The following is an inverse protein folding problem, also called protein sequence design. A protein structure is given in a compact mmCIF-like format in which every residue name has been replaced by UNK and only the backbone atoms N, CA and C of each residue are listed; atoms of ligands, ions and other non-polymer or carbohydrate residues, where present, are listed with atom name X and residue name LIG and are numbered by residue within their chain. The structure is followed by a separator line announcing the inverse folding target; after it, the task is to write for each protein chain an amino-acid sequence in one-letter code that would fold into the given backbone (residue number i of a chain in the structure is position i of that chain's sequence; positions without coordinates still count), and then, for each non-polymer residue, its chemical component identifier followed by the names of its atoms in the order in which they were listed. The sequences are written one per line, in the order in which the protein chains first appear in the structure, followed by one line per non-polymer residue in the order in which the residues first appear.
data_IF_853976397363
#
_entry.id   IF_853976397363
#
_cell.length_a   1.000
_cell.length_b   1.000
_cell.length_c   1.000
_cell.angle_alpha   90.00
_cell.angle_beta   90.00
_cell.angle_gamma   90.00
#
_symmetry.space_group_name_H-M   'P 1'
#
loop_
_entity.id
_entity.type
_entity.pdbx_description
1 polymer ?
#
# COMPACT_ATOMS: atom_id res chain seq x y z
N UNK A 1 1.14 5.07 -38.91
CA UNK A 1 0.37 4.35 -37.56
C UNK A 1 1.16 5.03 -36.52
N UNK A 2 1.81 4.68 -36.33
CA UNK A 2 3.11 4.95 -34.69
C UNK A 2 2.90 6.52 -34.13
N UNK A 3 2.92 7.47 -35.28
CA UNK A 3 2.67 8.88 -35.12
C UNK A 3 1.70 9.18 -34.34
N UNK A 4 0.35 8.70 -34.54
CA UNK A 4 -1.03 8.92 -33.98
C UNK A 4 -0.75 8.55 -32.68
N UNK A 5 -0.63 7.28 -32.10
CA UNK A 5 -0.83 6.15 -30.65
C UNK A 5 0.79 7.48 -29.60
N UNK A 6 1.24 8.27 -30.57
CA UNK A 6 2.34 8.58 -30.12
C UNK A 6 1.87 10.37 -29.48
N UNK A 7 1.27 11.11 -30.64
CA UNK A 7 0.69 12.11 -30.57
C UNK A 7 -0.66 12.29 -29.27
N UNK A 8 -1.63 11.07 -29.49
CA UNK A 8 -2.87 11.13 -28.11
C UNK A 8 -2.22 10.82 -26.96
N UNK A 9 -1.25 9.98 -26.68
CA UNK A 9 -0.67 9.59 -25.53
C UNK A 9 -0.10 10.85 -24.89
N UNK A 10 0.74 11.97 -25.72
CA UNK A 10 1.03 12.68 -25.35
C UNK A 10 -0.06 14.10 -25.44
N UNK A 11 -0.78 13.88 -25.96
CA UNK A 11 -2.59 15.15 -25.36
C UNK A 11 -2.90 14.39 -24.15
N UNK A 12 -2.99 13.24 -24.05
CA UNK A 12 -3.87 12.67 -23.10
C UNK A 12 -2.99 13.67 -21.80
N UNK A 13 -1.62 13.05 -21.61
CA UNK A 13 -0.60 13.34 -20.92
C UNK A 13 -0.66 15.04 -20.53
N UNK A 14 -0.77 15.74 -21.46
CA UNK A 14 -0.51 17.44 -21.43
C UNK A 14 -2.05 17.85 -20.12
N UNK A 15 -3.23 17.11 -20.32
CA UNK A 15 -4.49 17.75 -20.30
C UNK A 15 -4.54 16.86 -18.83
N UNK A 16 -4.03 15.79 -18.43
CA UNK A 16 -3.28 15.53 -17.13
C UNK A 16 -3.02 16.10 -16.18
N UNK A 17 -1.67 16.89 -16.50
CA UNK A 17 -0.80 17.31 -16.15
C UNK A 17 -1.46 19.09 -15.36
N UNK A 18 -2.20 19.22 -16.50
CA UNK A 18 -2.81 20.76 -16.30
C UNK A 18 -3.94 20.62 -15.54
N UNK A 19 -5.06 19.49 -15.15
CA UNK A 19 -5.71 19.20 -14.56
C UNK A 19 -4.98 19.43 -12.74
N UNK A 20 -4.00 18.41 -12.46
CA UNK A 20 -3.15 18.30 -11.57
C UNK A 20 -2.74 19.81 -11.45
N UNK A 21 -2.25 20.34 -12.19
CA UNK A 21 -1.48 21.23 -11.67
C UNK A 21 -2.35 22.40 -11.21
N UNK A 22 -3.64 22.80 -12.03
CA UNK A 22 -4.70 23.55 -11.68
C UNK A 22 -5.21 23.71 -10.41
N UNK A 23 -5.44 22.21 -9.76
CA UNK A 23 -6.05 21.64 -8.68
C UNK A 23 -4.89 21.93 -7.15
N UNK A 24 -4.07 21.99 -7.52
CA UNK A 24 -2.80 21.74 -6.42
C UNK A 24 -2.20 20.61 -6.25
N UNK A 25 -2.74 19.90 -7.09
CA UNK A 25 -2.18 18.04 -6.90
C UNK A 25 -0.94 17.73 -7.09
N UNK A 26 0.09 17.24 -6.42
CA UNK A 26 1.17 16.67 -6.47
C UNK A 26 1.58 15.37 -6.62
N UNK A 27 1.86 14.68 -7.71
CA UNK A 27 1.88 13.65 -7.77
C UNK A 27 2.97 12.95 -8.35
N UNK A 28 3.67 11.80 -7.72
CA UNK A 28 4.71 11.30 -8.38
C UNK A 28 4.71 10.38 -9.47
N UNK A 29 5.86 10.25 -9.95
CA UNK A 29 5.93 9.17 -10.98
C UNK A 29 4.91 8.04 -11.11
N UNK A 30 5.21 7.13 -9.73
CA UNK A 30 4.45 6.06 -9.79
C UNK A 30 2.80 6.07 -9.73
N UNK A 31 2.46 7.42 -9.19
CA UNK A 31 0.68 7.76 -9.03
C UNK A 31 0.53 8.04 -10.47
N UNK A 32 1.08 8.96 -10.82
CA UNK A 32 1.01 9.41 -12.52
C UNK A 32 0.94 7.91 -13.07
N UNK A 33 1.96 7.00 -13.09
CA UNK A 33 1.79 6.06 -14.02
C UNK A 33 0.93 4.95 -13.78
N UNK A 34 0.01 4.86 -12.55
CA UNK A 34 -1.10 3.86 -11.95
C UNK A 34 -2.22 5.39 -12.41
N UNK A 35 -2.17 6.51 -12.99
CA UNK A 35 -3.52 7.26 -12.85
C UNK A 35 -3.46 7.20 -14.76
N UNK A 36 -2.56 7.02 -15.47
CA UNK A 36 -2.70 6.80 -16.79
C UNK A 36 -2.81 5.22 -16.79
N UNK A 37 -2.49 4.36 -16.46
CA UNK A 37 -2.84 2.91 -16.46
C UNK A 37 -4.28 2.84 -15.99
N UNK A 38 -5.09 3.43 -15.11
CA UNK A 38 -6.03 3.56 -15.23
C UNK A 38 -7.27 4.07 -16.01
N UNK A 39 -6.62 5.55 -16.57
CA UNK A 39 -7.30 6.00 -17.74
C UNK A 39 -7.48 5.16 -18.98
N UNK A 40 -6.65 4.66 -19.34
CA UNK A 40 -5.93 3.84 -20.40
C UNK A 40 -7.30 2.63 -20.69
N UNK A 41 -7.59 1.80 -19.42
CA UNK A 41 -8.47 0.76 -19.19
C UNK A 41 -10.27 1.51 -18.55
N UNK A 42 -10.41 2.50 -18.46
CA UNK A 42 -11.56 2.83 -17.55
C UNK A 42 -12.10 4.07 -18.28
N UNK A 43 -11.61 5.05 -19.03
CA UNK A 43 -11.86 5.94 -19.91
C UNK A 43 -11.09 7.42 -19.23
N UNK A 44 -11.77 8.16 -19.33
CA UNK A 44 -11.28 9.50 -19.06
C UNK A 44 -10.73 10.14 -17.52
N UNK A 45 -10.27 10.97 -17.26
CA UNK A 45 -10.21 11.32 -15.86
C UNK A 45 -10.97 12.91 -15.59
N UNK A 46 -11.82 12.47 -14.49
CA UNK A 46 -12.25 13.63 -14.74
C UNK A 46 -12.65 14.02 -12.84
N UNK A 47 -12.35 15.67 -12.83
CA UNK A 47 -12.45 15.95 -11.34
C UNK A 47 -14.02 15.84 -10.65
N UNK A 48 -13.88 15.32 -9.18
CA UNK A 48 -15.19 15.65 -8.69
C UNK A 48 -15.13 16.90 -7.94
N UNK A 49 -16.55 17.89 -8.15
CA UNK A 49 -16.13 18.95 -8.02
C UNK A 49 -17.59 19.03 -6.76
N UNK A 50 -18.49 18.20 -6.09
CA UNK A 50 -19.21 18.18 -5.72
C UNK A 50 -20.79 17.41 -6.01
N UNK A 51 -21.58 17.32 -5.38
CA UNK A 51 -22.79 16.50 -6.48
C UNK A 51 -23.20 15.31 -6.98
N UNK A 52 -24.47 15.01 -7.50
CA UNK A 52 -24.18 13.80 -8.17
C UNK A 52 -23.15 13.53 -9.40
N UNK A 53 -22.07 12.15 -9.44
CA UNK A 53 -21.91 12.09 -10.57
C UNK A 53 -22.83 12.64 -11.86
N UNK A 54 -22.26 12.87 -12.88
CA UNK A 54 -23.13 13.42 -14.37
C UNK A 54 -23.43 11.95 -14.69
N UNK A 55 -24.55 11.70 -14.89
CA UNK A 55 -25.21 10.09 -15.43
C UNK A 55 -23.97 9.19 -16.48
N UNK A 56 -23.43 10.08 -17.21
CA UNK A 56 -22.87 9.31 -18.37
C UNK A 56 -21.53 9.31 -18.30
N UNK A 57 -20.46 9.51 -17.25
CA UNK A 57 -18.69 9.96 -16.82
C UNK A 57 -18.29 8.24 -16.68
N UNK A 58 -18.24 7.44 -17.37
CA UNK A 58 -17.80 6.34 -17.35
C UNK A 58 -16.33 6.93 -17.57
N UNK A 59 -15.17 6.17 -16.75
CA UNK A 59 -13.87 6.65 -16.23
C UNK A 59 -13.27 6.91 -15.29
N UNK A 60 -11.83 7.21 -14.64
CA UNK A 60 -11.69 7.26 -13.98
C UNK A 60 -12.49 9.17 -12.85
N UNK A 61 -12.43 8.77 -11.88
CA UNK A 61 -13.16 10.54 -10.87
C UNK A 61 -12.33 10.62 -9.75
N UNK A 62 -11.42 11.53 -9.84
CA UNK A 62 -10.46 11.99 -9.17
C UNK A 62 -11.53 13.04 -8.09
N UNK A 63 -11.05 13.08 -6.51
CA UNK A 63 -12.05 13.12 -5.35
C UNK A 63 -10.67 13.79 -4.35
N UNK A 64 -10.80 15.15 -4.62
CA UNK A 64 -9.92 16.13 -4.10
C UNK A 64 -10.11 16.89 -2.90
N UNK A 65 -11.61 16.81 -2.76
CA UNK A 65 -12.44 17.50 -1.42
C UNK A 65 -12.95 16.24 -0.73
N UNK A 66 -12.82 16.16 0.20
CA UNK A 66 -13.76 15.00 1.27
C UNK A 66 -15.21 15.41 1.09
N UNK A 67 -16.01 14.82 0.85
CA UNK A 67 -17.63 14.46 1.00
C UNK A 67 -18.01 14.78 2.07
N UNK A 68 -18.55 15.07 2.35
CA UNK A 68 -19.65 15.01 3.76
C UNK A 68 -20.39 13.31 3.79
N UNK A 69 -21.10 12.86 5.46
CA UNK A 69 -21.26 11.76 5.18
C UNK A 69 -22.52 11.34 3.98
N UNK A 70 -23.50 12.17 3.57
CA UNK A 70 -24.23 12.40 2.92
C UNK A 70 -24.58 12.52 1.36
N UNK A 71 -22.74 13.27 1.01
CA UNK A 71 -22.48 13.70 -0.19
C UNK A 71 -22.00 12.78 -0.45
N UNK A 72 -21.27 11.70 -0.03
CA UNK A 72 -20.36 10.67 0.05
C UNK A 72 -21.17 9.37 -0.33
N UNK A 73 -22.82 8.82 0.48
CA UNK A 73 -23.83 8.12 0.07
C UNK A 73 -24.13 8.66 -1.63
N UNK A 74 -24.88 9.60 -1.86
CA UNK A 74 -25.28 10.15 -3.15
C UNK A 74 -23.97 9.81 -4.10
N UNK A 75 -22.64 10.55 -3.86
CA UNK A 75 -21.54 9.76 -4.74
C UNK A 75 -21.67 8.33 -5.08
N UNK A 76 -21.51 7.80 -3.76
CA UNK A 76 -21.68 6.59 -4.00
C UNK A 76 -22.74 5.46 -4.69
N UNK A 77 -24.08 5.74 -4.69
CA UNK A 77 -25.03 5.35 -4.99
C UNK A 77 -25.24 5.65 -6.96
N UNK A 78 -24.19 7.23 -6.79
CA UNK A 78 -24.04 7.64 -8.85
C UNK A 78 -22.81 6.55 -9.03
N UNK A 79 -22.42 5.90 -8.76
CA UNK A 79 -21.25 5.16 -9.41
C UNK A 79 -21.61 4.07 -9.94
N UNK A 80 -21.07 3.98 -11.24
CA UNK A 80 -21.22 2.49 -12.07
C UNK A 80 -20.33 1.48 -11.80
N UNK A 81 -20.57 0.59 -11.83
CA UNK A 81 -19.11 -0.45 -11.86
C UNK A 81 -17.97 0.00 -12.66
N UNK A 82 -18.04 0.66 -13.63
CA UNK A 82 -16.94 0.62 -14.86
C UNK A 82 -16.50 1.63 -14.24
N UNK A 83 -16.31 2.55 -13.27
CA UNK A 83 -15.67 3.49 -12.86
C UNK A 83 -14.38 3.10 -11.35
N UNK A 84 -13.65 4.14 -11.59
CA UNK A 84 -12.43 3.74 -10.48
C UNK A 84 -12.77 5.27 -9.48
N UNK A 85 -12.41 5.44 -8.42
CA UNK A 85 -12.15 6.74 -7.65
C UNK A 85 -10.81 6.26 -7.24
N UNK A 86 -9.97 7.57 -7.46
CA UNK A 86 -8.78 8.07 -7.18
C UNK A 86 -8.91 9.37 -5.83
N UNK A 87 -8.17 8.88 -4.83
CA UNK A 87 -8.09 10.04 -3.93
C UNK A 87 -6.65 10.71 -4.33
N UNK A 88 -6.41 11.29 -4.04
CA UNK A 88 -5.07 11.76 -4.07
C UNK A 88 -3.87 11.88 -2.77
N UNK A 89 -5.18 12.11 -1.70
CA UNK A 89 -4.88 12.05 -0.48
C UNK A 89 -5.46 11.80 0.60
N UNK A 90 -5.02 10.22 0.24
CA UNK A 90 -5.28 8.85 0.99
C UNK A 90 -4.78 8.72 2.29
N UNK A 91 -4.15 8.92 2.71
CA UNK A 91 -3.60 9.42 4.03
C UNK A 91 -4.75 10.56 5.02
N UNK A 92 -5.52 11.07 4.37
CA UNK A 92 -5.89 11.69 4.94
C UNK A 92 -7.61 11.48 5.35
N UNK A 93 -8.26 11.33 7.24
CA UNK A 93 -8.80 10.45 7.30
C UNK A 93 -10.21 11.42 6.98
N UNK A 94 -10.56 12.58 6.48
CA UNK A 94 -11.88 12.99 5.84
C UNK A 94 -12.32 12.34 4.78
N UNK A 95 -11.16 11.20 4.06
CA UNK A 95 -12.10 10.30 3.28
C UNK A 95 -12.42 9.16 3.46
N UNK A 96 -12.03 8.89 4.92
CA UNK A 96 -12.41 7.43 5.72
C UNK A 96 -13.92 7.06 5.19
N UNK A 97 -14.85 7.84 5.29
CA UNK A 97 -16.24 7.40 5.18
C UNK A 97 -16.42 6.82 3.36
N UNK A 98 -16.17 7.81 2.86
CA UNK A 98 -16.38 7.39 1.09
C UNK A 98 -15.41 6.13 1.28
N UNK A 99 -14.38 5.92 1.54
CA UNK A 99 -13.39 4.55 1.45
C UNK A 99 -14.08 3.56 1.57
N UNK A 100 -14.91 3.56 2.79
CA UNK A 100 -15.18 2.35 3.62
C UNK A 100 -16.70 1.87 2.78
N UNK A 101 -16.97 3.13 2.08
CA UNK A 101 -18.31 2.39 0.85
C UNK A 101 -17.96 2.10 -0.28
N UNK A 102 -16.29 2.00 -0.41
CA UNK A 102 -16.23 1.74 -1.55
C UNK A 102 -15.14 -0.02 -1.94
N UNK A 103 -15.18 -0.77 -2.71
CA UNK A 103 -14.00 -1.72 -2.65
C UNK A 103 -12.50 -1.26 -3.02
N UNK A 104 -11.97 -1.23 -2.47
CA UNK A 104 -10.40 -1.08 -1.99
C UNK A 104 -9.56 -2.01 -3.14
N UNK A 105 -8.58 -0.98 -4.46
CA UNK A 105 -8.27 -1.76 -5.24
C UNK A 105 -6.72 -1.52 -4.88
N UNK A 106 -6.38 -0.36 -4.60
CA UNK A 106 -4.81 0.09 -4.35
C UNK A 106 -4.27 1.13 -3.41
N UNK A 107 -3.13 1.13 -3.19
CA UNK A 107 -2.44 2.39 -2.70
C UNK A 107 -1.55 2.69 -3.65
N UNK A 108 -0.74 4.12 -3.75
CA UNK A 108 0.49 4.21 -3.98
C UNK A 108 1.09 4.99 -3.06
N UNK A 109 2.20 4.32 -2.79
CA UNK A 109 3.16 5.57 -1.09
C UNK A 109 3.64 6.51 -1.64
N UNK A 110 4.19 7.93 -0.91
CA UNK A 110 4.21 8.90 -0.83
C UNK A 110 5.65 9.03 -1.30
N UNK A 111 6.38 10.04 -1.86
CA UNK A 111 8.00 10.58 -1.69
C UNK A 111 8.06 11.89 -1.75
N UNK A 112 9.36 12.27 -1.97
CA UNK A 112 9.56 13.79 -1.93
C UNK A 112 8.79 14.59 -2.77
N UNK A 113 8.70 13.97 -4.40
CA UNK A 113 8.12 14.56 -5.48
C UNK A 113 6.91 14.40 -5.47
N UNK A 114 5.84 13.58 -4.57
CA UNK A 114 4.62 13.52 -4.33
C UNK A 114 4.65 12.97 -2.82
N UNK A 115 4.13 14.18 -1.96
CA UNK A 115 4.38 13.62 -0.66
C UNK A 115 3.08 13.04 0.17
N UNK A 116 1.99 12.89 -0.97
CA UNK A 116 0.66 12.14 -0.37
C UNK A 116 0.44 10.94 -1.02
N UNK A 117 -0.26 10.21 -0.58
CA UNK A 117 -0.66 8.57 -0.58
C UNK A 117 -1.76 8.83 -1.30
N UNK A 118 -1.41 7.60 -2.86
CA UNK A 118 -2.44 7.90 -3.58
C UNK A 118 -3.39 6.50 -2.93
N UNK A 119 -4.81 6.69 -2.89
CA UNK A 119 -5.59 5.81 -2.61
C UNK A 119 -6.41 5.30 -3.87
N UNK A 120 -7.08 4.17 -4.77
CA UNK A 120 -7.84 4.23 -5.62
C UNK A 120 -8.56 2.69 -4.86
N UNK A 121 -9.99 2.61 -6.04
CA UNK A 121 -11.17 2.22 -5.62
C UNK A 121 -12.32 1.96 -6.15
N UNK A 122 -13.19 1.80 -5.96
CA UNK A 122 -14.64 1.82 -6.52
C UNK A 122 -15.56 0.27 -6.33
N UNK A 123 -16.77 0.20 -7.17
CA UNK A 123 -17.78 -0.51 -6.84
C UNK A 123 -17.45 -2.02 -7.27
N UNK A 124 -16.53 -2.43 -8.03
CA UNK A 124 -16.25 -3.66 -8.16
C UNK A 124 -14.88 -3.97 -9.40
N UNK A 125 -14.35 -4.79 -8.90
CA UNK A 125 -13.26 -5.36 -10.16
C UNK A 125 -12.99 -5.81 -11.69
N UNK A 126 -14.61 -5.96 -11.94
CA UNK A 126 -14.49 -6.81 -13.14
C UNK A 126 -14.26 -6.12 -13.82
N UNK A 127 -14.42 -4.90 -14.16
CA UNK A 127 -13.52 -3.91 -15.43
C UNK A 127 -11.68 -3.36 -15.54
N UNK A 128 -11.52 -3.94 -13.97
CA UNK A 128 -9.82 -3.92 -14.46
C UNK A 128 -9.52 -5.04 -14.48
N UNK A 129 -9.77 -6.79 -14.03
CA UNK A 129 -9.66 -7.65 -14.53
C UNK A 129 -9.67 -8.11 -15.84
N UNK A 130 -8.62 -8.77 -16.30
CA UNK A 130 -8.23 -8.97 -17.70
C UNK A 130 -9.62 -9.55 -18.30
N UNK A 131 -10.04 -9.29 -19.54
CA UNK A 131 -11.04 -10.11 -20.74
C UNK A 131 -10.09 -11.59 -20.89
N UNK A 132 -11.42 -12.00 -20.86
CA UNK A 132 -11.60 -13.83 -20.88
C UNK A 132 -10.73 -13.86 -22.40
N UNK A 133 -9.49 -14.80 -22.24
CA UNK A 133 -8.41 -15.00 -23.29
C UNK A 133 -7.73 -13.76 -23.88
N UNK A 134 -7.21 -12.59 -23.10
CA UNK A 134 -5.99 -12.02 -23.53
C UNK A 134 -4.77 -12.83 -22.39
N UNK A 135 -3.60 -12.94 -23.35
CA UNK A 135 -2.40 -13.29 -22.95
C UNK A 135 -1.98 -11.87 -22.77
N UNK A 136 -0.85 -12.03 -21.30
CA UNK A 136 0.35 -11.56 -20.92
C UNK A 136 1.24 -11.55 -21.88
N UNK A 137 2.18 -10.15 -22.17
CA UNK A 137 3.48 -10.49 -22.90
C UNK A 137 4.49 -10.50 -21.90
N UNK A 138 4.33 -10.00 -20.81
CA UNK A 138 5.24 -10.50 -19.48
C UNK A 138 4.68 -12.12 -19.26
N UNK A 139 5.60 -13.05 -19.06
CA UNK A 139 5.40 -13.78 -18.62
C UNK A 139 5.92 -14.25 -16.40
N UNK A 140 4.56 -14.43 -16.11
CA UNK A 140 4.00 -14.40 -14.57
C UNK A 140 5.04 -16.05 -14.70
N UNK A 141 5.44 -16.27 -13.57
CA UNK A 141 6.46 -17.53 -12.68
C UNK A 141 5.76 -17.59 -11.46
N UNK A 142 4.61 -18.68 -11.20
CA UNK A 142 4.26 -18.73 -9.88
C UNK A 142 5.23 -20.19 -9.37
N UNK A 143 5.34 -19.53 -7.80
CA UNK A 143 6.40 -19.72 -7.08
C UNK A 143 5.58 -20.50 -5.80
N UNK A 144 6.07 -21.77 -5.06
CA UNK A 144 6.17 -22.30 -3.95
C UNK A 144 6.65 -22.89 -3.17
N UNK A 145 6.61 -22.90 -2.17
CA UNK A 145 7.58 -23.77 -0.74
C UNK A 145 6.85 -25.11 0.16
N UNK A 146 7.24 -25.90 0.55
CA UNK A 146 6.87 -26.46 1.64
C UNK A 146 7.57 -27.74 2.57
N UNK A 147 7.46 -27.59 3.26
CA UNK A 147 8.47 -28.83 4.11
C UNK A 147 9.02 -30.16 4.09
N UNK A 148 10.30 -29.62 3.67
CA UNK A 148 10.94 -31.14 2.87
C UNK A 148 10.35 -32.75 3.29
N UNK A 149 9.93 -32.20 4.59
CA UNK A 149 9.39 -33.68 5.16
C UNK A 149 8.16 -34.34 5.04
N UNK A 150 7.12 -33.13 4.66
CA UNK A 150 6.28 -33.75 4.43
C UNK A 150 5.32 -32.02 3.54
N UNK A 151 4.43 -32.43 2.56
CA UNK A 151 3.77 -31.54 1.70
C UNK A 151 4.10 -31.80 0.45
N UNK A 152 4.62 -32.76 -0.27
CA UNK A 152 5.02 -33.20 -1.36
C UNK A 152 3.95 -33.66 -2.44
N UNK A 153 2.72 -34.37 -1.84
CA UNK A 153 1.73 -34.21 -2.45
C UNK A 153 0.61 -33.36 -3.43
N UNK A 154 0.31 -32.19 -2.02
CA UNK A 154 -0.15 -30.95 -2.20
C UNK A 154 0.75 -30.36 -2.99
N UNK A 155 1.88 -29.94 -2.72
CA UNK A 155 2.84 -29.04 -3.86
C UNK A 155 2.89 -30.08 -5.41
N UNK A 156 2.82 -31.18 -5.30
CA UNK A 156 2.89 -32.08 -6.77
C UNK A 156 1.08 -31.88 -7.47
N UNK A 157 -0.32 -31.73 -6.58
CA UNK A 157 -1.22 -31.20 -6.87
C UNK A 157 -1.29 -30.00 -7.47
N UNK A 158 -0.56 -28.71 -6.74
CA UNK A 158 -0.59 -27.31 -7.64
C UNK A 158 0.08 -27.68 -8.70
N UNK A 159 1.80 -28.34 -9.22
CA UNK A 159 2.49 -28.60 -9.92
C UNK A 159 1.36 -29.28 -10.96
N UNK A 160 0.33 -30.24 -10.63
CA UNK A 160 -0.16 -30.60 -12.29
C UNK A 160 -1.12 -29.30 -12.51
N UNK A 161 -1.86 -28.76 -11.56
CA UNK A 161 -2.70 -27.70 -12.43
C UNK A 161 -1.76 -26.58 -12.82
N UNK A 162 -0.73 -26.23 -12.53
CA UNK A 162 -0.28 -24.96 -12.70
C UNK A 162 0.60 -25.85 -14.50
N UNK A 163 0.91 -26.82 -14.41
CA UNK A 163 1.03 -27.80 -15.47
C UNK A 163 0.20 -27.57 -16.92
N UNK A 164 -0.90 -28.05 -16.06
CA UNK A 164 -2.30 -27.92 -17.52
C UNK A 164 -2.63 -26.60 -17.82
N UNK A 165 -2.58 -25.34 -16.92
CA UNK A 165 -2.34 -23.95 -17.54
C UNK A 165 -1.43 -23.31 -18.59
N UNK A 166 -0.44 -24.18 -18.45
CA UNK A 166 0.77 -24.02 -19.14
C UNK A 166 1.63 -22.94 -18.70
N UNK A 167 1.33 -22.29 -17.35
CA UNK A 167 2.04 -21.53 -16.57
C UNK A 167 3.39 -22.05 -16.07
N UNK A 168 4.35 -21.39 -15.98
CA UNK A 168 6.24 -21.35 -15.09
C UNK A 168 5.97 -21.63 -13.69
N UNK A 169 6.69 -22.65 -13.73
CA UNK A 169 6.65 -22.34 -12.02
C UNK A 169 7.82 -23.27 -11.94
N UNK A 170 8.07 -22.75 -10.39
CA UNK A 170 9.05 -23.09 -9.33
C UNK A 170 9.00 -24.04 -8.45
N UNK A 171 8.27 -25.12 -7.86
CA UNK A 171 8.06 -25.47 -6.12
C UNK A 171 8.90 -26.66 -5.95
N UNK A 172 9.41 -25.89 -4.64
CA UNK A 172 10.43 -26.19 -3.83
C UNK A 172 10.27 -27.03 -2.71
N UNK A 173 11.05 -27.68 -2.23
CA UNK A 173 11.06 -28.28 -0.68
C UNK A 173 12.47 -27.60 -0.69
N UNK A 174 11.52 -26.98 1.10
CA UNK A 174 12.58 -26.35 2.04
C UNK A 174 12.70 -27.18 3.27
N UNK A 175 14.04 -26.94 4.26
CA UNK A 175 14.24 -27.57 5.62
C UNK A 175 14.37 -26.21 6.24
N UNK A 176 12.99 -27.13 7.19
CA UNK A 176 13.00 -26.37 8.21
C UNK A 176 13.44 -26.64 9.65
N UNK A 177 13.60 -25.56 10.61
CA UNK A 177 14.30 -25.85 11.89
C UNK A 177 13.90 -27.21 12.65
N UNK A 178 12.08 -27.15 12.53
CA UNK A 178 11.86 -28.36 13.29
C UNK A 178 11.17 -29.25 12.44
N UNK A 179 11.32 -29.17 10.97
CA UNK A 179 10.82 -30.26 10.15
C UNK A 179 9.54 -30.27 10.07
N UNK A 180 8.49 -29.17 10.95
CA UNK A 180 7.44 -29.24 10.73
C UNK A 180 6.44 -28.09 10.01
N UNK A 181 6.53 -26.86 10.18
CA UNK A 181 6.32 -25.61 9.61
C UNK A 181 7.21 -24.55 8.86
N UNK A 182 6.86 -23.63 7.99
CA UNK A 182 7.31 -23.23 7.16
C UNK A 182 7.27 -21.65 7.80
N UNK A 183 8.13 -21.28 8.70
CA UNK A 183 8.37 -19.93 9.30
C UNK A 183 8.25 -18.84 7.96
N UNK A 184 7.84 -17.47 8.91
CA UNK A 184 7.61 -16.37 7.89
C UNK A 184 9.16 -16.23 7.59
N UNK A 185 10.32 -16.48 7.76
CA UNK A 185 11.74 -15.62 7.74
C UNK A 185 11.88 -17.09 6.53
N UNK A 186 11.55 -18.36 6.56
CA UNK A 186 12.19 -18.80 5.64
C UNK A 186 11.06 -18.77 4.54
N UNK A 187 9.88 -18.74 4.42
CA UNK A 187 9.43 -17.90 3.38
C UNK A 187 9.93 -17.13 2.55
N UNK A 188 9.94 -15.57 3.09
CA UNK A 188 10.68 -14.44 2.34
C UNK A 188 11.77 -14.75 2.24
N UNK A 189 13.14 -15.51 2.90
CA UNK A 189 14.09 -15.96 1.83
C UNK A 189 14.25 -17.08 0.76
N UNK A 190 12.83 -17.98 0.57
CA UNK A 190 12.68 -18.74 -0.30
C UNK A 190 12.55 -17.61 -1.62
N UNK A 191 11.51 -16.74 -1.12
CA UNK A 191 10.96 -15.60 -2.10
C UNK A 191 11.76 -14.86 -2.61
N UNK A 192 13.11 -14.05 -1.76
CA UNK A 192 13.91 -13.32 -2.18
C UNK A 192 15.18 -14.17 -3.14
N UNK A 193 15.05 -15.41 -2.91
CA UNK A 193 16.25 -16.47 -3.59
C UNK A 193 15.17 -16.33 -4.78
N UNK A 194 14.12 -16.96 -4.96
CA UNK A 194 13.36 -16.70 -6.59
C UNK A 194 13.40 -15.60 -6.96
N UNK A 195 13.08 -14.73 -6.76
CA UNK A 195 13.43 -13.00 -7.14
C UNK A 195 14.38 -12.86 -7.52
N UNK A 196 15.84 -13.68 -7.09
CA UNK A 196 17.34 -13.16 -7.57
C UNK A 196 17.28 -14.57 -8.88
N UNK A 197 16.91 -15.75 -8.25
CA UNK A 197 17.10 -16.35 -9.83
C UNK A 197 16.40 -16.10 -11.20
N UNK A 198 15.10 -15.66 -10.65
CA UNK A 198 14.39 -15.86 -12.30
C UNK A 198 14.33 -14.09 -12.48
N UNK A 199 13.75 -14.23 -14.09
CA UNK A 199 13.57 -12.51 -14.48
C UNK A 199 12.36 -12.00 -14.39
N UNK A 200 11.39 -13.07 -14.57
CA UNK A 200 10.00 -12.83 -14.53
C UNK A 200 9.59 -12.58 -13.47
N UNK A 201 8.06 -11.07 -13.32
CA UNK A 201 7.31 -11.38 -12.12
C UNK A 201 6.89 -12.77 -11.33
N UNK A 202 7.01 -12.51 -9.90
CA UNK A 202 6.68 -13.44 -8.99
C UNK A 202 5.71 -13.96 -8.53
N UNK A 203 4.35 -14.82 -8.27
CA UNK A 203 3.37 -15.44 -7.92
C UNK A 203 3.75 -16.60 -7.01
N UNK A 204 3.61 -15.74 -5.75
CA UNK A 204 3.87 -16.97 -4.23
C UNK A 204 2.31 -17.64 -4.31
N UNK A 205 2.02 -19.05 -4.60
CA UNK A 205 0.62 -19.53 -4.08
C UNK A 205 1.29 -20.80 -2.83
N UNK A 206 0.35 -21.02 -2.01
CA UNK A 206 0.52 -22.04 -0.75
C UNK A 206 0.21 -23.08 -1.36
N UNK A 207 1.32 -24.29 -0.80
CA UNK A 207 1.34 -25.49 -1.50
C UNK A 207 0.35 -26.38 -1.77
N UNK A 208 -0.68 -26.03 -0.61
CA UNK A 208 -2.24 -26.83 -0.14
C UNK A 208 -3.30 -26.01 -1.32
N UNK A 209 -3.00 -24.62 -2.03
CA UNK A 209 -3.94 -23.54 -2.54
C UNK A 209 -4.34 -25.20 -3.76
N UNK A 210 -6.09 -24.97 -4.02
CA UNK A 210 -6.50 -25.46 -5.31
C UNK A 210 -6.67 -24.42 -6.14
N UNK A 211 -6.52 -24.30 -7.35
CA UNK A 211 -6.34 -23.11 -8.40
C UNK A 211 -8.06 -23.83 -9.36
N UNK A 212 -9.06 -22.91 -9.74
CA UNK A 212 -10.06 -23.05 -9.96
C UNK A 212 -9.90 -22.52 -11.44
N UNK A 213 -8.97 -21.52 -11.63
CA UNK A 213 -9.12 -20.62 -12.80
C UNK A 213 -7.37 -20.27 -13.69
N UNK A 214 -6.77 -20.49 -14.24
CA UNK A 214 -5.56 -19.68 -14.44
C UNK A 214 -5.36 -18.61 -13.46
N UNK A 215 -4.52 -18.66 -12.36
CA UNK A 215 -3.81 -17.32 -12.41
C UNK A 215 -3.22 -16.09 -12.31
N UNK A 216 -3.49 -15.56 -13.52
CA UNK A 216 -3.01 -14.21 -14.21
C UNK A 216 -3.43 -13.37 -13.67
N UNK A 217 -4.35 -12.75 -12.97
CA UNK A 217 -5.36 -11.43 -12.70
C UNK A 217 -3.50 -10.69 -12.09
N UNK A 218 -2.93 -11.32 -11.46
CA UNK A 218 -1.88 -9.98 -11.14
C UNK A 218 -0.56 -9.83 -12.06
N UNK A 219 -0.44 -10.66 -13.21
CA UNK A 219 0.79 -9.84 -14.24
C UNK A 219 -0.05 -8.96 -15.28
N UNK A 220 -1.64 -8.80 -14.91
CA UNK A 220 -2.22 -7.53 -15.60
C UNK A 220 -2.33 -6.26 -15.03
N UNK A 221 -1.75 -6.26 -13.45
CA UNK A 221 -2.66 -5.16 -12.79
C UNK A 221 -1.36 -3.91 -12.94
N UNK A 222 -0.02 -4.38 -13.67
CA UNK A 222 1.27 -3.24 -14.16
C UNK A 222 1.44 -2.99 -12.77
N UNK A 223 1.75 -3.21 -11.04
CA UNK A 223 1.96 -2.99 -9.81
C UNK A 223 3.35 -3.50 -9.74
N UNK A 224 3.77 -2.55 -8.41
CA UNK A 224 5.22 -3.53 -7.69
C UNK A 224 4.82 -4.86 -7.04
N UNK A 225 3.62 -4.81 -6.57
CA UNK A 225 3.19 -5.68 -5.12
C UNK A 225 1.52 -5.98 -5.25
N UNK A 226 1.39 -7.25 -5.26
CA UNK A 226 -0.37 -7.77 -4.79
C UNK A 226 -0.49 -8.56 -3.98
N UNK A 227 -1.38 -8.54 -3.32
CA UNK A 227 -2.02 -9.31 -1.70
C UNK A 227 -3.26 -9.05 -1.39
N UNK A 228 -3.93 -10.22 -1.23
CA UNK A 228 -5.61 -10.26 -0.80
C UNK A 228 -5.40 -10.31 1.13
N UNK A 229 -6.56 -9.09 1.15
CA UNK A 229 -6.43 -8.68 2.37
C UNK A 229 -7.66 -9.71 3.35
N UNK A 230 -7.56 -10.32 4.14
CA UNK A 230 -8.56 -11.00 5.08
C UNK A 230 -9.46 -9.78 6.22
N UNK A 231 -10.31 -9.78 6.41
CA UNK A 231 -11.14 -8.95 7.01
C UNK A 231 -10.94 -7.60 6.85
N UNK A 232 -10.35 -7.03 6.11
CA UNK A 232 -10.27 -6.05 5.37
C UNK A 232 -9.20 -5.08 5.70
N UNK A 233 -8.07 -6.13 6.71
CA UNK A 233 -7.18 -5.41 6.61
C UNK A 233 -5.59 -5.63 7.24
N UNK A 234 -5.84 -7.78 7.32
CA UNK A 234 -4.96 -8.58 7.62
C UNK A 234 -4.48 -9.13 5.95
N UNK A 235 -2.96 -8.60 5.99
CA UNK A 235 -2.44 -9.57 4.70
C UNK A 235 -1.97 -10.84 4.62
N UNK A 236 -2.56 -11.65 3.84
CA UNK A 236 -2.41 -12.59 3.15
C UNK A 236 -0.89 -13.25 2.72
N UNK A 237 -0.46 -14.19 3.35
CA UNK A 237 0.70 -14.53 3.46
C UNK A 237 0.89 -15.74 2.41
N UNK A 238 -0.29 -16.05 2.49
CA UNK A 238 -0.38 -17.44 0.71
C UNK A 238 -1.03 -17.52 -0.64
N UNK A 239 -1.00 -15.82 -0.80
CA UNK A 239 -1.03 -15.56 -2.39
C UNK A 239 -0.56 -14.23 -2.78
N UNK A 240 0.68 -14.14 -3.16
CA UNK A 240 1.42 -13.06 -2.89
C UNK A 240 1.95 -12.78 -4.37
N UNK A 241 2.00 -11.40 -5.13
CA UNK A 241 2.61 -10.93 -6.12
C UNK A 241 3.74 -9.90 -6.30
N UNK A 242 4.72 -10.26 -6.63
CA UNK A 242 5.98 -9.34 -6.52
C UNK A 242 6.38 -9.36 -8.43
N UNK A 243 5.78 -7.73 -8.55
CA UNK A 243 6.59 -7.31 -9.93
C UNK A 243 8.40 -7.14 -9.98
N UNK A 244 8.59 -6.87 -11.43
CA UNK A 244 10.00 -7.29 -11.39
C UNK A 244 10.70 -5.55 -11.10
N UNK A 245 10.28 -5.01 -9.81
CA UNK A 245 10.88 -3.44 -9.41
C UNK A 245 11.53 -3.70 -8.40
N UNK A 246 12.68 -2.63 -8.41
CA UNK A 246 13.02 -1.85 -6.97
C UNK A 246 12.53 -1.66 -5.61
N UNK A 247 10.95 -1.65 -6.07
CA UNK A 247 9.97 -1.48 -4.70
C UNK A 247 9.70 -2.31 -4.65
N UNK A 248 9.50 -3.54 -5.17
CA UNK A 248 8.78 -5.25 -4.96
C UNK A 248 10.24 -5.49 -4.47
N UNK A 249 11.40 -5.42 -4.97
CA UNK A 249 12.84 -6.15 -3.85
C UNK A 249 13.45 -5.45 -2.59
N UNK A 250 12.70 -3.87 -2.46
CA UNK A 250 12.77 -3.53 -1.08
C UNK A 250 11.93 -4.35 0.01
N UNK A 251 10.73 -4.35 -0.62
CA UNK A 251 9.60 -4.91 0.28
C UNK A 251 10.00 -6.36 0.47
N UNK A 252 10.82 -7.10 -0.31
CA UNK A 252 10.56 -8.37 -0.22
C UNK A 252 11.96 -8.66 0.74
N UNK A 253 13.11 -7.63 0.83
CA UNK A 253 14.19 -7.95 1.50
C UNK A 253 13.49 -7.38 3.13
N UNK A 254 13.12 -6.15 3.20
CA UNK A 254 12.50 -5.83 4.55
C UNK A 254 11.74 -6.52 5.03
N UNK A 255 10.98 -7.47 4.50
CA UNK A 255 10.10 -8.68 4.78
C UNK A 255 10.94 -9.73 5.73
N UNK A 256 11.84 -9.63 4.70
CA UNK A 256 12.96 -11.00 5.57
C UNK A 256 13.60 -10.83 6.54
N UNK A 257 14.06 -9.36 6.77
CA UNK A 257 14.69 -8.82 8.06
C UNK A 257 13.85 -8.73 8.69
N UNK A 258 12.42 -8.08 8.68
CA UNK A 258 11.36 -7.90 9.90
C UNK A 258 11.17 -9.72 10.49
N UNK A 259 10.71 -10.14 9.13
CA UNK A 259 10.50 -11.90 10.08
C UNK A 259 11.47 -12.83 10.47
N UNK A 260 12.83 -12.52 10.04
CA UNK A 260 13.80 -13.03 10.80
C UNK A 260 14.26 -12.49 12.02
N UNK A 261 14.24 -11.09 12.08
CA UNK A 261 14.72 -10.17 13.60
C UNK A 261 12.82 -10.63 14.88
N UNK A 262 11.96 -11.14 14.25
CA UNK A 262 10.67 -11.40 15.06
C UNK A 262 9.89 -12.73 14.94
N UNK A 263 11.35 -14.01 14.91
CA UNK A 263 10.22 -15.30 14.92
C UNK A 263 8.90 -15.74 14.94
N UNK A 264 8.98 -15.17 16.08
CA UNK A 264 7.77 -15.75 17.00
C UNK A 264 6.24 -15.05 16.65
N UNK A 265 6.76 -13.70 15.86
CA UNK A 265 5.24 -12.67 15.20
C UNK A 265 4.96 -13.61 14.19
N UNK A 266 3.66 -13.12 13.85
CA UNK A 266 2.47 -14.34 13.01
C UNK A 266 2.53 -13.02 11.31
N UNK A 267 3.43 -13.97 10.75
CA UNK A 267 3.04 -13.81 8.88
C UNK A 267 2.53 -12.55 8.44
N UNK A 268 1.74 -12.77 8.59
CA UNK A 268 0.46 -11.52 7.73
C UNK A 268 0.84 -10.38 8.78
N UNK A 269 1.20 -9.99 9.89
CA UNK A 269 1.22 -8.80 10.24
C UNK A 269 2.94 -8.04 10.00
N UNK A 270 3.94 -9.16 9.74
CA UNK A 270 5.03 -8.91 9.99
C UNK A 270 5.10 -8.61 8.09
N UNK A 271 4.18 -9.14 7.27
CA UNK A 271 4.26 -8.66 5.87
C UNK A 271 3.47 -7.03 5.94
N UNK A 272 2.80 -7.24 6.52
CA UNK A 272 2.21 -5.60 6.71
C UNK A 272 2.74 -4.89 7.71
N UNK A 273 4.02 -5.12 8.19
CA UNK A 273 4.93 -3.89 8.74
C UNK A 273 5.79 -3.63 7.61
N UNK A 274 6.55 -4.81 7.02
CA UNK A 274 7.11 -4.39 5.86
C UNK A 274 6.87 -3.87 4.86
N UNK A 275 5.69 -3.81 4.51
CA UNK A 275 4.75 -3.12 3.65
C UNK A 275 4.95 -1.21 3.88
N UNK A 276 3.96 -1.45 5.56
CA UNK A 276 4.06 0.53 6.27
C UNK A 276 5.38 0.73 5.98
N UNK A 277 6.64 0.02 6.27
CA UNK A 277 7.25 0.85 6.47
C UNK A 277 8.28 0.53 4.76
N UNK A 278 8.17 -0.22 3.94
CA UNK A 278 8.53 0.14 2.48
C UNK A 278 7.66 1.13 1.77
N UNK A 279 6.29 1.31 1.86
CA UNK A 279 5.48 2.29 1.29
C UNK A 279 5.94 3.62 1.79
N UNK A 280 6.32 4.01 3.19
CA UNK A 280 6.96 5.10 3.63
C UNK A 280 8.07 6.18 2.83
N UNK A 281 8.96 4.65 2.57
CA UNK A 281 10.03 5.47 2.15
C UNK A 281 10.17 5.27 0.56
N UNK A 282 9.34 5.12 0.09
CA UNK A 282 9.06 4.90 -1.89
C UNK A 282 7.87 4.93 -2.30
N UNK A 283 7.74 5.36 -3.59
CA UNK A 283 6.32 4.70 -3.94
C UNK A 283 5.80 3.75 -4.02
N UNK A 284 6.00 3.19 -3.45
CA UNK A 284 5.27 1.45 -3.42
C UNK A 284 3.73 1.32 -4.27
N UNK A 285 3.92 1.23 -5.75
CA UNK A 285 2.16 0.79 -5.83
C UNK A 285 1.96 -0.83 -5.63
N UNK A 286 0.92 -0.77 -4.73
CA UNK A 286 0.16 -2.16 -4.03
C UNK A 286 -1.03 -2.14 -4.63
N UNK A 287 -1.31 -3.48 -4.95
CA UNK A 287 -2.95 -3.65 -5.19
C UNK A 287 -3.39 -4.76 -4.50
N UNK A 288 -4.60 -4.50 -4.30
CA UNK A 288 -5.48 -5.77 -3.09
C UNK A 288 -6.63 -6.56 -3.84
N UNK A 289 -5.31 -7.71 -3.85
CA UNK A 289 -6.51 -9.01 -4.58
C UNK A 289 -7.85 -8.76 -3.98
N UNK A 290 -8.94 -9.49 -5.41
CA UNK A 290 -10.07 -9.32 -4.64
C UNK A 290 -10.65 -10.82 -4.03
N UNK A 291 -11.95 -10.70 -3.24
CA UNK A 291 -12.10 -12.19 -2.85
C UNK A 291 -12.44 -13.33 -3.57
N UNK A 292 -12.74 -12.70 -5.32
CA UNK A 292 -12.93 -13.41 -6.38
C UNK A 292 -11.37 -14.30 -6.68
N UNK A 293 -10.56 -13.62 -6.12
CA UNK A 293 -9.36 -14.20 -6.82
C UNK A 293 -8.34 -15.13 -5.46
N UNK A 294 -8.76 -14.48 -4.52
CA UNK A 294 -8.44 -15.72 -3.38
C UNK A 294 -9.87 -15.62 -2.30
N UNK A 295 -10.24 -17.00 -1.73
CA UNK A 295 -10.83 -17.14 -0.83
C UNK A 295 -10.86 -18.03 -0.28
N UNK A 296 -11.25 -18.61 1.07
CA UNK A 296 -11.50 -19.64 1.65
C UNK A 296 -12.65 -20.48 0.92
N UNK A 297 -12.51 -22.13 1.05
CA UNK A 297 -12.78 -22.95 0.74
C UNK A 297 -14.37 -22.68 1.17
N UNK A 298 -14.78 -22.54 3.13
CA UNK A 298 -16.26 -22.74 3.40
C UNK A 298 -16.11 -20.99 4.16
N UNK A 299 -16.04 -20.56 3.01
CA UNK A 299 -16.27 -19.03 3.62
C UNK A 299 -18.14 -19.01 2.83
N UNK A 300 -19.25 -18.30 3.76
CA UNK A 300 -19.89 -18.41 3.52
C UNK A 300 -20.10 -16.87 2.58
N UNK A 301 -19.88 -17.19 1.54
CA UNK A 301 -19.85 -15.77 0.37
C UNK A 301 -18.58 -15.84 -0.59
N UNK A 302 -17.50 -17.34 -0.69
CA UNK A 302 -16.77 -17.47 -1.13
C UNK A 302 -17.89 -17.37 -3.20
N UNK A 303 -17.00 -16.60 -3.64
CA UNK A 303 -17.68 -16.52 -5.19
C UNK A 303 -17.04 -17.96 -5.91
N UNK A 304 -18.42 -18.47 -6.41
CA UNK A 304 -18.14 -19.84 -7.22
C UNK A 304 -16.94 -20.08 -8.30
N UNK A 305 -16.39 -18.71 -8.65
CA UNK A 305 -14.74 -18.60 -9.84
C UNK A 305 -14.36 -18.25 -8.93
N UNK A 306 -13.56 -18.55 -8.05
CA UNK A 306 -12.59 -18.17 -7.20
C UNK A 306 -11.46 -18.43 -7.48
N UNK A 307 -10.19 -18.02 -8.02
CA UNK A 307 -9.07 -18.65 -9.08
C UNK A 307 -8.15 -19.50 -8.23
N UNK A 308 -8.07 -18.62 -6.43
CA UNK A 308 -6.82 -19.35 -5.81
C UNK A 308 -7.74 -20.00 -4.47
N UNK A 309 -8.49 -21.13 -3.98
CA UNK A 309 -8.67 -21.31 -3.20
C UNK A 309 -8.01 -22.05 -2.10
N UNK A 310 -7.79 -21.77 -0.83
CA UNK A 310 -7.54 -22.88 -0.04
C UNK A 310 -8.29 -23.50 1.41
N UNK A 311 -8.19 -24.68 1.76
CA UNK A 311 -8.85 -25.10 3.30
C UNK A 311 -8.85 -24.48 4.47
N UNK A 312 -7.32 -23.43 4.82
CA UNK A 312 -7.68 -23.02 5.82
C UNK A 312 -9.03 -21.77 6.48
N UNK A 313 -9.24 -22.42 7.70
CA UNK A 313 -10.97 -21.33 7.73
C UNK A 313 -10.10 -19.88 7.84
N UNK A 314 -10.79 -19.22 7.82
CA UNK A 314 -10.67 -17.48 7.44
C UNK A 314 -10.82 -16.78 9.53
N UNK A 315 -10.58 -17.68 9.94
CA UNK A 315 -10.37 -17.92 11.65
C UNK A 315 -8.88 -17.40 12.14
N UNK A 316 -8.72 -17.39 13.92
CA UNK A 316 -7.54 -17.34 14.42
C UNK A 316 -6.45 -18.29 13.98
N UNK A 317 -6.41 -19.66 13.59
CA UNK A 317 -5.50 -20.70 13.22
C UNK A 317 -4.36 -19.97 12.63
N UNK A 318 -4.08 -19.06 11.81
CA UNK A 318 -2.75 -18.60 11.29
C UNK A 318 -1.69 -17.59 11.96
N UNK A 319 -2.40 -17.33 13.31
CA UNK A 319 -1.86 -16.09 13.97
C UNK A 319 -0.60 -16.38 14.88
N UNK A 320 -0.06 -17.41 13.86
CA UNK A 320 1.74 -17.66 14.37
C UNK A 320 1.48 -18.21 15.99
N UNK A 321 2.77 -18.78 16.06
CA UNK A 321 2.92 -19.23 17.75
C UNK A 321 2.40 -18.60 18.92
N UNK A 322 2.29 -17.21 18.88
CA UNK A 322 1.56 -16.36 20.03
C UNK A 322 0.23 -15.90 19.57
N UNK A 323 -0.50 -16.62 19.83
CA UNK A 323 -2.40 -16.40 19.59
C UNK A 323 -2.65 -15.01 20.66
N UNK A 324 -2.01 -14.80 21.72
CA UNK A 324 -2.52 -14.08 22.50
C UNK A 324 -1.77 -12.44 22.10
N UNK A 325 -1.24 -12.06 21.53
CA UNK A 325 -0.59 -11.27 20.63
C UNK A 325 -1.37 -11.08 19.59
N UNK A 326 -1.50 -12.36 18.63
CA UNK A 326 -2.09 -12.13 17.37
C UNK A 326 -3.78 -11.10 17.71
N UNK A 327 -4.30 -11.86 19.25
CA UNK A 327 -5.88 -11.09 19.69
C UNK A 327 -5.40 -9.66 19.93
N UNK A 328 -4.46 -9.19 20.70
CA UNK A 328 -4.30 -7.83 21.09
C UNK A 328 -4.32 -7.24 19.44
N UNK A 329 -3.24 -7.38 19.11
CA UNK A 329 -3.28 -6.40 18.24
C UNK A 329 -4.13 -6.30 17.02
N UNK A 330 -4.79 -7.39 16.84
CA UNK A 330 -6.36 -7.30 15.99
C UNK A 330 -7.25 -6.48 16.10
N UNK A 331 -7.74 -6.79 17.60
CA UNK A 331 -8.63 -5.63 17.98
C UNK A 331 -8.75 -4.44 18.11
N UNK A 332 -7.16 -4.38 18.09
CA UNK A 332 -6.80 -2.48 17.72
C UNK A 332 -6.54 -2.46 16.37
N UNK A 333 -6.82 -3.21 15.04
CA UNK A 333 -6.75 -2.92 13.93
C UNK A 333 -8.10 -3.03 12.94
N UNK A 334 -8.97 -3.92 13.59
CA UNK A 334 -10.14 -4.05 13.56
C UNK A 334 -10.89 -2.65 13.49
N UNK A 335 -11.01 -1.94 13.77
CA UNK A 335 -11.12 -0.73 13.99
C UNK A 335 -10.91 0.16 12.83
N UNK A 336 -10.61 -0.34 11.74
CA UNK A 336 -9.85 0.30 10.44
C UNK A 336 -8.79 0.93 10.96
N UNK A 337 -8.24 1.05 11.23
CA UNK A 337 -6.84 2.22 10.84
C UNK A 337 -6.69 3.11 12.00
N UNK A 338 -7.39 3.02 13.14
CA UNK A 338 -7.48 4.30 13.81
C UNK A 338 -5.87 4.67 14.62
N UNK A 339 -5.34 4.38 14.07
CA UNK A 339 -3.32 4.52 14.26
C UNK A 339 -3.20 4.79 12.74
N UNK A 340 -2.42 5.68 12.23
CA UNK A 340 -1.68 5.32 11.01
C UNK A 340 -0.19 4.93 10.93
N UNK A 341 0.36 4.86 9.75
CA UNK A 341 1.60 3.99 9.52
C UNK A 341 2.27 5.01 10.50
N UNK A 342 3.40 4.23 11.11
CA UNK A 342 4.24 4.99 12.24
C UNK A 342 4.97 5.95 11.66
N UNK A 343 5.47 5.80 10.53
CA UNK A 343 5.44 6.99 9.47
C UNK A 343 4.73 7.37 8.11
N UNK A 344 4.20 8.30 7.66
CA UNK A 344 3.29 8.29 6.75
C UNK A 344 4.27 8.44 5.29
N UNK A 345 5.29 9.54 5.46
CA UNK A 345 6.61 9.43 4.98
C UNK A 345 7.76 9.56 5.17
N UNK A 346 9.18 8.94 4.84
CA UNK A 346 10.35 9.25 5.59
C UNK A 346 11.09 9.61 3.77
N UNK A 347 11.31 10.64 4.33
CA UNK A 347 12.65 11.30 3.36
C UNK A 347 13.89 11.31 3.61
N UNK A 348 14.75 10.19 2.75
CA UNK A 348 16.54 10.53 3.14
C UNK A 348 16.42 12.00 2.55
N UNK A 349 17.86 12.50 3.17
CA UNK A 349 18.78 13.30 2.74
C UNK A 349 20.26 13.03 1.80
N UNK A 350 20.62 14.17 1.08
CA UNK A 350 22.38 13.79 1.05
C UNK A 350 23.05 14.09 2.00
N UNK A 351 22.36 14.45 3.36
CA UNK A 351 23.95 14.68 4.44
C UNK A 351 24.15 13.45 5.01
N UNK A 352 26.02 13.41 5.17
CA UNK A 352 26.48 12.67 5.71
C UNK A 352 26.17 12.66 6.89
N UNK A 353 25.26 12.19 7.81
CA UNK A 353 24.86 12.10 9.24
C UNK A 353 23.73 10.76 9.31
N UNK A 354 23.64 10.10 10.29
CA UNK A 354 22.84 8.89 10.69
C UNK A 354 21.82 9.38 11.66
N UNK A 355 21.84 11.37 11.72
CA UNK A 355 20.84 11.65 12.66
C UNK A 355 19.80 11.97 11.94
N UNK A 356 18.53 11.51 12.78
CA UNK A 356 16.91 11.63 12.18
C UNK A 356 15.94 12.29 13.15
N UNK A 357 15.29 13.14 12.32
CA UNK A 357 14.29 13.93 12.58
C UNK A 357 13.04 13.89 12.31
N UNK A 358 11.89 13.20 13.71
CA UNK A 358 10.58 13.04 13.20
C UNK A 358 9.79 14.29 13.43
N UNK A 359 9.02 14.67 12.56
CA UNK A 359 7.61 15.56 12.51
C UNK A 359 6.55 14.69 12.83
N UNK A 360 5.90 15.33 14.11
CA UNK A 360 4.45 14.56 14.37
C UNK A 360 3.75 15.89 14.35
N UNK A 361 2.45 15.63 13.37
CA UNK A 361 1.78 16.51 12.71
C UNK A 361 0.19 15.64 13.68
N UNK A 362 -0.03 16.72 14.47
CA UNK A 362 -1.34 16.30 15.48
C UNK A 362 -2.90 16.71 14.64
N UNK A 363 -3.72 16.27 15.77
CA UNK A 363 -5.01 16.80 16.09
C UNK A 363 -5.72 16.63 13.97
N UNK A 364 -4.50 16.09 13.21
CA UNK A 364 -5.36 15.89 12.23
C UNK A 364 -6.90 15.05 12.00
N UNK A 365 -7.75 14.85 12.81
CA UNK A 365 -9.02 14.32 12.64
C UNK A 365 -10.05 15.21 12.71
N UNK A 366 -9.78 16.97 13.12
CA UNK A 366 -10.23 17.51 13.45
C UNK A 366 -10.29 19.09 12.33
N UNK A 367 -8.74 18.98 11.21
CA UNK A 367 -8.49 19.29 10.49
C UNK A 367 -8.75 19.42 9.05
N UNK A 368 -8.74 20.55 8.40
CA UNK A 368 -9.19 20.45 6.92
C UNK A 368 -8.22 20.09 6.22
N UNK A 369 -8.63 19.09 5.31
CA UNK A 369 -8.38 18.72 4.28
C UNK A 369 -6.88 19.24 3.52
N UNK A 370 -7.17 20.32 2.79
CA UNK A 370 -6.28 21.02 2.28
C UNK A 370 -4.88 21.82 2.62
N UNK A 371 -5.82 22.06 4.42
CA UNK A 371 -4.73 22.52 5.16
C UNK A 371 -3.57 21.24 6.28
N UNK A 372 -4.22 20.13 5.67
CA UNK A 372 -2.87 18.75 6.42
C UNK A 372 -2.46 18.88 4.89
N UNK A 373 -3.06 18.70 3.73
CA UNK A 373 -2.66 18.41 2.31
C UNK A 373 -0.97 19.49 2.40
N UNK A 374 -1.31 20.64 2.44
CA UNK A 374 -0.53 21.85 2.48
C UNK A 374 0.29 22.09 3.76
N UNK A 375 0.64 21.55 4.95
CA UNK A 375 1.66 20.83 5.69
C UNK A 375 2.21 20.62 5.14
N UNK A 376 2.11 18.92 4.80
CA UNK A 376 2.42 17.69 4.01
C UNK A 376 3.52 18.03 3.52
N UNK A 377 3.06 18.88 2.42
CA UNK A 377 3.91 19.54 1.59
C UNK A 377 4.54 20.52 1.92
N UNK A 378 4.80 21.20 2.69
CA UNK A 378 5.14 22.77 3.39
C UNK A 378 6.46 22.02 4.57
N UNK A 379 6.22 20.26 5.03
CA UNK A 379 6.95 19.76 5.86
C UNK A 379 8.51 18.93 4.54
N UNK A 380 7.54 18.91 3.76
CA UNK A 380 8.79 17.78 2.61
C UNK A 380 9.14 19.12 2.01
N UNK A 381 9.00 20.49 1.42
CA UNK A 381 8.96 20.93 0.94
C UNK A 381 10.87 21.89 1.22
N UNK A 382 9.99 22.29 2.65
CA UNK A 382 11.41 22.51 4.00
C UNK A 382 12.12 21.77 4.31
N UNK A 383 12.40 20.54 4.41
CA UNK A 383 12.96 19.88 4.73
C UNK A 383 14.04 19.23 3.24
N UNK A 384 13.58 19.10 1.97
CA UNK A 384 14.39 19.47 1.13
C UNK A 384 15.34 20.56 0.54
N UNK A 385 14.37 21.41 0.85
CA UNK A 385 15.44 22.73 0.52
C UNK A 385 16.46 23.14 1.71
N UNK A 386 16.42 22.51 2.79
CA UNK A 386 17.17 22.29 3.81
C UNK A 386 16.80 21.77 4.78
N UNK A 387 17.68 20.85 5.12
CA UNK A 387 17.78 19.17 5.74
C UNK A 387 18.23 19.55 7.12
N UNK A 388 18.54 20.84 7.36
CA UNK A 388 19.64 21.45 8.32
C UNK A 388 20.20 20.34 9.46
N UNK A 389 21.12 19.40 8.47
CA UNK A 389 22.08 18.68 8.86
C UNK A 389 21.79 16.80 9.32
N UNK A 390 20.29 16.98 9.32
CA UNK A 390 19.34 15.65 9.43
C UNK A 390 19.71 15.06 8.02
N UNK A 391 20.22 13.71 8.43
CA UNK A 391 19.94 12.38 7.15
C UNK A 391 18.89 12.01 7.08
N UNK A 392 17.85 11.91 8.13
CA UNK A 392 16.36 11.60 7.56
C UNK A 392 15.95 12.39 8.33
N UNK A 393 14.23 12.30 7.47
CA UNK A 393 12.90 13.02 7.80
C UNK A 393 11.72 11.55 8.21
N UNK A 394 11.37 11.76 9.19
CA UNK A 394 10.19 10.60 9.35
C UNK A 394 8.54 11.87 9.51
N UNK A 395 7.84 11.43 9.14
CA UNK A 395 6.21 12.55 9.31
C UNK A 395 5.37 11.48 9.61
N UNK A 396 5.28 11.77 11.04
CA UNK A 396 3.78 11.62 11.48
C UNK A 396 2.53 11.46 11.59
N UNK A 397 1.43 10.76 10.95
CA UNK A 397 -0.12 11.76 10.96
C UNK A 397 -0.36 11.17 12.63
N UNK A 398 -0.80 11.81 13.62
CA UNK A 398 -1.48 11.88 14.33
C UNK A 398 -3.03 11.71 14.72
N UNK A 399 -4.01 11.41 14.20
CA UNK A 399 -5.42 11.50 14.64
C UNK A 399 -6.07 12.13 15.98
N UNK A 400 -5.00 10.99 16.94
CA UNK A 400 -5.63 11.60 18.34
C UNK A 400 -4.43 11.32 19.55
N UNK A 401 -4.78 12.24 20.26
CA UNK A 401 -3.80 12.05 21.51
C UNK A 401 -2.79 11.02 22.08
N UNK A 402 -3.50 9.96 21.68
CA UNK A 402 -2.67 8.49 21.91
C UNK A 402 -1.64 8.01 20.95
N UNK A 403 -1.61 8.66 19.60
CA UNK A 403 -0.99 8.27 18.61
C UNK A 403 0.08 9.21 18.86
N UNK A 404 -0.33 10.75 18.98
CA UNK A 404 1.07 11.85 19.77
C UNK A 404 2.14 10.84 20.49
N UNK A 405 1.00 10.90 21.85
CA UNK A 405 2.38 9.59 22.79
C UNK A 405 2.88 8.46 22.44
N UNK A 406 1.86 7.68 21.82
CA UNK A 406 2.75 6.16 20.70
C UNK A 406 4.08 7.00 19.49
N UNK A 407 3.90 7.49 19.21
CA UNK A 407 4.62 8.33 17.73
C UNK A 407 5.43 8.80 18.87
N UNK A 408 5.58 10.13 19.88
CA UNK A 408 6.84 10.38 20.83
C UNK A 408 7.87 9.42 21.19
N UNK A 409 6.92 8.12 21.74
CA UNK A 409 7.64 7.00 22.33
C UNK A 409 8.47 6.40 21.39
N UNK A 410 7.86 6.17 20.14
CA UNK A 410 8.88 5.52 19.31
C UNK A 410 10.24 6.00 18.47
N UNK A 411 9.76 7.64 18.50
CA UNK A 411 10.92 8.91 17.91
C UNK A 411 11.60 8.84 18.75
N UNK A 412 12.00 8.84 20.22
CA UNK A 412 12.64 8.89 21.16
C UNK A 412 13.50 7.21 21.31
N UNK A 413 12.74 6.13 21.53
CA UNK A 413 13.87 4.82 21.46
C UNK A 413 14.16 4.80 20.05
N UNK A 414 14.22 5.47 18.73
CA UNK A 414 15.09 5.52 18.03
C UNK A 414 15.83 6.57 17.69
N UNK A 415 16.18 7.63 18.84
CA UNK A 415 17.07 8.48 19.35
C UNK A 415 16.96 9.46 18.17
N UNK A 416 15.46 10.02 17.67
CA UNK A 416 15.37 10.88 16.66
C UNK A 416 15.06 12.14 17.36
N UNK A 417 15.56 13.18 16.88
CA UNK A 417 14.70 14.92 17.30
C UNK A 417 13.17 14.95 16.35
N UNK A 418 12.75 15.24 17.94
CA UNK A 418 10.94 15.92 17.51
C UNK A 418 10.59 17.07 17.20
N UNK A 419 9.43 17.11 16.44
CA UNK A 419 9.10 18.47 16.48
C UNK A 419 7.60 17.97 16.14
N UNK A 420 7.13 18.99 16.86
CA UNK A 420 5.20 18.88 16.96
C UNK A 420 4.55 20.15 16.06
N UNK A 421 3.94 19.65 15.19
CA UNK A 421 3.47 20.39 14.32
C UNK A 421 1.80 20.07 14.57
N UNK A 422 1.14 21.91 13.73
CA UNK A 422 -0.63 21.17 13.46
C UNK A 422 -0.47 22.03 12.12
N UNK A 423 -1.50 21.26 11.54
CA UNK A 423 -2.14 21.90 10.06
C UNK A 423 -2.34 23.22 9.87
N UNK A 424 -2.54 23.98 10.51
CA UNK A 424 -2.56 25.24 10.19
C UNK A 424 -1.51 26.18 10.90
N UNK A 425 -0.06 25.54 11.12
CA UNK A 425 1.07 26.18 11.56
C UNK A 425 1.77 26.47 10.65
N UNK A 426 1.90 28.02 10.05
CA UNK A 426 3.29 28.33 9.09
C UNK A 426 4.69 28.14 9.43
N UNK A 427 5.06 27.04 8.61
CA UNK A 427 5.96 26.41 8.64
C UNK A 427 7.32 27.36 8.38
N UNK A 428 8.30 27.72 8.62
CA UNK A 428 9.74 28.69 7.88
C UNK A 428 9.80 27.52 7.46
N UNK A 429 10.78 28.00 6.04
CA UNK A 429 11.59 27.29 5.19
C UNK A 429 13.20 26.64 5.51
N UNK A 430 13.44 27.43 6.78
CA UNK A 430 14.76 27.15 7.44
C UNK A 430 14.26 26.70 8.16
N UNK A 431 13.44 25.69 8.97
CA UNK A 431 12.87 24.89 10.01
C UNK A 431 13.67 24.23 10.86
N UNK A 432 14.29 23.26 9.65
CA UNK A 432 15.28 22.19 10.42
C UNK A 432 16.57 22.48 10.51
N UNK A 433 17.05 23.48 10.11
CA UNK A 433 18.41 24.18 10.46
C UNK A 433 17.99 25.17 11.74
N UNK A 434 17.50 25.77 11.80
CA UNK A 434 17.11 26.11 13.62
C UNK A 434 16.80 25.13 14.24
N UNK A 435 15.82 24.13 14.22
CA UNK A 435 16.11 22.94 15.23
C UNK A 435 17.02 22.08 15.29
N UNK A 436 18.35 22.07 14.54
CA UNK A 436 19.17 21.46 14.64
C UNK A 436 20.48 22.48 15.59
N UNK A 437 20.15 23.80 15.27
CA UNK A 437 21.06 24.82 16.15
C UNK A 437 20.69 24.55 17.55
N UNK A 438 19.55 24.44 17.99
CA UNK A 438 18.71 24.45 19.30
C UNK A 438 19.29 23.65 19.90
N UNK A 439 20.94 22.63 20.02
CA UNK A 439 20.94 21.27 20.37
C UNK A 439 20.88 21.42 22.06
N UNK A 440 20.73 22.80 22.57
CA UNK A 440 20.92 22.69 24.05
C UNK A 440 19.16 22.71 24.86
N UNK A 441 18.38 22.30 23.72
CA UNK A 441 17.03 23.19 24.70
C UNK A 441 16.24 21.27 24.38
N UNK A 442 16.36 20.57 25.28
CA UNK A 442 15.54 19.06 24.94
C UNK A 442 14.54 18.67 23.38
N UNK A 443 14.18 17.63 23.47
CA UNK A 443 14.48 16.76 22.33
C UNK A 443 12.63 16.87 21.69
N UNK A 444 12.25 17.81 21.84
CA UNK A 444 10.55 18.38 21.95
C UNK A 444 10.87 19.66 21.50
N UNK A 445 10.86 19.92 20.18
CA UNK A 445 10.22 21.53 19.83
C UNK A 445 8.96 21.51 19.72
N UNK A 446 8.19 22.47 20.67
CA UNK A 446 6.62 22.76 20.06
C UNK A 446 6.43 23.64 19.34
N UNK A 447 5.73 23.81 18.24
CA UNK A 447 5.66 25.23 17.43
C UNK A 447 4.46 25.84 17.73
N UNK A 448 4.64 27.24 18.23
CA UNK A 448 3.00 28.23 19.19
C UNK A 448 2.85 28.88 18.04
N UNK A 449 1.76 28.29 17.57
CA UNK A 449 0.88 29.38 16.75
C UNK A 449 -0.87 28.99 17.13
N UNK A 450 -1.34 30.41 17.12
CA UNK A 450 -3.04 30.17 17.57
C UNK A 450 -3.96 29.76 16.37
N UNK A 451 -4.79 28.95 16.68
CA UNK A 451 -5.95 29.12 15.53
C UNK A 451 -6.64 29.97 15.12
N UNK A 452 -6.71 31.16 14.29
CA UNK A 452 -7.15 32.23 13.32
C UNK A 452 -8.99 31.55 13.51
#
# INVERSE_FOLDING_TARGET
MISAHLAQADGLQTDFDQLLAANGIRMNAAQRRRLAWLARRLGPVSLHQGGPVAARDRGVILVVEPPSGPAAEIFYRSLRSDCAVVVPFGENPAFDFLKSKLTDFGTIGPSLDGPHEMWWGGISWRPIAPEQGFRTEAALRVVSCYPRAHGEDQAQQLRDALSEFGIAHDIAPIDTADGEEIRAADKAAFMLRMWQEHREPLLFIAPDATLSEPPVLPSHLDCDVAVHKWNRWEMSGRTLYFGRTAAAETLLSNWHHIATAYPAVWEGYLLDQAWSLTSSQLPLDTVWLPRSYHAPIDDLGTPRHTTVVHDLPADNADLGPDAEFGIAVRAARRAGRSSGRDSMIVISSQAASDDAITVIMRDIATSDAREMAASIEAVASAFAADCGGFGRLELALCPWQDDIRAAKSAARSANNRIIEIAPWQTLPADLFRTVSQSRDGGSVVVMAGQRG
#
